data_IF_978617127097
#
_entry.id   IF_978617127097
#
_cell.length_a   1.000
_cell.length_b   1.000
_cell.length_c   1.000
_cell.angle_alpha   90.00
_cell.angle_beta   90.00
_cell.angle_gamma   90.00
#
_symmetry.space_group_name_H-M   'P 1'
#
loop_
_entity.id
_entity.type
_entity.pdbx_description
1 polymer ?
#
# COMPACT_ATOMS: atom_id res chain seq x y z
N UNK A 1 56.18 7.09 56.17
CA UNK A 1 55.94 7.02 54.77
C UNK A 1 54.95 6.13 54.75
N UNK A 2 53.33 5.86 54.99
CA UNK A 2 52.46 4.45 55.17
C UNK A 2 52.05 4.90 53.98
N UNK A 3 51.86 3.51 53.09
CA UNK A 3 50.68 2.97 52.00
C UNK A 3 50.37 1.18 52.58
N UNK A 4 49.39 1.67 53.40
CA UNK A 4 48.36 0.21 53.25
C UNK A 4 47.91 0.06 52.12
N UNK A 5 48.28 -0.50 50.91
CA UNK A 5 47.52 -1.10 50.02
C UNK A 5 45.86 -1.82 50.59
N UNK A 6 44.94 -1.38 50.46
CA UNK A 6 43.64 -2.02 50.26
C UNK A 6 43.26 -2.63 49.58
N UNK A 7 43.08 -4.16 49.74
CA UNK A 7 41.65 -4.79 48.53
C UNK A 7 40.50 -4.09 48.50
N UNK A 8 40.49 -3.83 47.01
CA UNK A 8 38.92 -3.97 46.71
C UNK A 8 38.41 -4.23 45.15
N UNK A 9 37.62 -5.60 45.75
CA UNK A 9 37.10 -6.29 44.08
C UNK A 9 36.49 -5.54 43.55
N UNK A 10 36.62 -5.21 42.28
CA UNK A 10 35.97 -4.70 41.68
C UNK A 10 34.83 -5.59 40.44
N UNK A 11 34.00 -6.16 41.03
CA UNK A 11 32.80 -7.22 40.37
C UNK A 11 32.45 -6.38 38.76
N UNK A 12 33.03 -7.79 37.94
CA UNK A 12 32.60 -7.84 36.40
C UNK A 12 31.14 -7.60 36.78
N UNK A 13 30.50 -6.43 36.55
CA UNK A 13 28.88 -5.99 36.08
C UNK A 13 28.62 -6.21 34.88
N UNK A 14 28.50 -7.29 33.86
CA UNK A 14 27.70 -7.18 33.13
C UNK A 14 26.18 -6.61 32.58
N UNK A 15 26.16 -5.64 32.35
CA UNK A 15 24.65 -4.81 31.76
C UNK A 15 25.16 -4.24 30.21
N UNK A 16 24.83 -4.64 29.87
CA UNK A 16 23.69 -5.18 28.60
C UNK A 16 23.40 -4.73 27.75
N UNK A 17 22.99 -4.89 26.47
CA UNK A 17 23.21 -4.26 25.00
C UNK A 17 21.92 -3.43 25.29
N UNK A 18 22.51 -2.00 24.85
CA UNK A 18 21.82 -0.51 24.78
C UNK A 18 20.80 -1.15 23.92
N UNK A 19 19.88 -1.50 23.83
CA UNK A 19 18.51 -1.25 22.93
C UNK A 19 18.49 -0.36 22.42
N UNK A 20 18.98 -0.02 21.18
CA UNK A 20 18.75 1.22 20.04
C UNK A 20 17.22 1.39 20.08
N UNK A 21 17.19 2.34 21.12
CA UNK A 21 15.53 3.27 21.17
C UNK A 21 15.97 3.59 19.88
N UNK A 22 14.84 3.74 18.74
CA UNK A 22 14.29 4.29 17.87
C UNK A 22 14.02 5.54 18.06
N UNK A 23 14.43 6.69 18.17
CA UNK A 23 13.53 7.45 18.19
C UNK A 23 12.39 8.30 17.54
N UNK A 24 11.77 7.57 17.98
CA UNK A 24 10.41 7.57 16.94
C UNK A 24 9.39 9.08 16.99
N UNK A 25 10.53 10.40 16.82
CA UNK A 25 10.45 11.64 16.79
C UNK A 25 10.40 12.13 15.57
N UNK A 26 9.46 12.26 14.36
CA UNK A 26 9.12 13.02 13.23
C UNK A 26 9.71 12.45 12.30
N UNK A 27 9.47 11.27 11.65
CA UNK A 27 9.94 10.81 10.70
C UNK A 27 9.12 11.14 9.35
N UNK A 28 10.13 11.10 8.68
CA UNK A 28 9.90 12.12 7.31
C UNK A 28 9.99 11.08 6.17
N UNK A 29 9.33 10.34 5.33
CA UNK A 29 9.79 9.45 4.42
C UNK A 29 10.19 10.69 3.36
N UNK A 30 10.75 10.71 2.76
CA UNK A 30 11.74 11.38 1.43
C UNK A 30 12.08 10.13 0.61
N UNK A 31 11.39 9.83 -0.64
CA UNK A 31 11.85 8.52 -1.19
C UNK A 31 12.94 9.89 -2.50
N UNK A 32 13.11 10.79 -2.65
CA UNK A 32 13.72 11.14 -3.54
C UNK A 32 15.87 11.83 -3.49
N UNK A 33 15.91 11.38 -3.84
CA UNK A 33 17.70 11.42 -4.00
C UNK A 33 18.60 10.72 -2.79
N UNK A 34 17.82 9.37 -2.54
CA UNK A 34 18.41 8.90 -1.79
C UNK A 34 19.67 7.96 -2.45
N UNK A 35 20.43 7.33 -1.59
CA UNK A 35 21.54 6.04 -1.64
C UNK A 35 20.70 4.99 -2.07
N UNK A 36 20.47 4.17 -3.54
CA UNK A 36 19.67 2.92 -3.03
C UNK A 36 21.25 1.99 -2.77
N UNK A 37 20.27 0.57 -2.28
CA UNK A 37 21.10 -0.09 -2.07
C UNK A 37 20.68 -1.40 -3.27
N UNK A 38 22.23 -1.51 -3.94
CA UNK A 38 21.64 -2.31 -5.14
C UNK A 38 21.53 -3.89 -5.17
N UNK A 39 20.94 -4.60 -5.43
CA UNK A 39 20.93 -5.83 -5.13
C UNK A 39 21.78 -6.31 -6.38
N UNK A 40 22.08 -7.37 -6.05
CA UNK A 40 22.63 -8.48 -6.95
C UNK A 40 22.01 -10.01 -7.37
N UNK A 41 22.55 -10.35 -8.70
CA UNK A 41 22.06 -11.51 -9.38
C UNK A 41 23.02 -12.54 -8.53
N UNK A 42 22.45 -13.20 -7.59
CA UNK A 42 23.36 -14.40 -7.25
C UNK A 42 23.28 -15.55 -7.86
N UNK A 43 22.83 -15.99 -9.07
CA UNK A 43 22.56 -17.14 -9.97
C UNK A 43 22.62 -16.32 -11.46
N UNK A 44 23.38 -16.47 -12.12
CA UNK A 44 22.96 -15.99 -13.48
C UNK A 44 22.19 -16.93 -14.69
N UNK A 45 22.94 -18.30 -14.20
CA UNK A 45 22.77 -19.30 -14.55
C UNK A 45 22.70 -20.43 -13.92
N UNK A 46 21.47 -21.12 -14.33
CA UNK A 46 21.28 -22.31 -13.21
C UNK A 46 21.99 -23.84 -13.67
N UNK A 47 22.78 -24.16 -12.33
CA UNK A 47 23.75 -25.95 -13.11
C UNK A 47 22.56 -26.51 -13.49
N UNK A 48 23.17 -27.61 -13.83
CA UNK A 48 22.31 -28.72 -14.01
C UNK A 48 21.34 -29.29 -13.53
N UNK A 49 22.35 -29.86 -12.04
CA UNK A 49 21.85 -30.35 -10.93
C UNK A 49 20.85 -29.43 -10.16
N UNK A 50 20.43 -27.94 -10.72
CA UNK A 50 19.55 -27.22 -10.15
C UNK A 50 18.53 -27.36 -11.02
N UNK A 51 18.31 -28.14 -12.26
CA UNK A 51 17.35 -27.75 -13.19
C UNK A 51 16.44 -28.90 -13.17
N UNK A 52 16.75 -30.10 -12.01
CA UNK A 52 15.97 -31.12 -12.06
C UNK A 52 15.65 -31.30 -10.65
N UNK A 53 14.69 -30.24 -9.82
CA UNK A 53 14.33 -30.22 -8.68
C UNK A 53 13.20 -30.05 -8.19
N UNK A 54 12.11 -31.20 -8.15
CA UNK A 54 10.68 -31.20 -7.92
C UNK A 54 10.12 -30.81 -7.03
N UNK A 55 10.91 -30.09 -5.77
CA UNK A 55 10.08 -29.34 -4.54
C UNK A 55 10.49 -28.18 -4.55
N UNK A 56 9.24 -27.41 -4.52
CA UNK A 56 8.55 -26.23 -4.78
C UNK A 56 8.83 -25.14 -3.62
N UNK A 57 9.45 -25.42 -2.78
CA UNK A 57 9.28 -24.94 -1.45
C UNK A 57 11.06 -24.12 -0.95
N UNK A 58 10.84 -22.73 -1.03
CA UNK A 58 12.18 -21.85 -1.33
C UNK A 58 11.93 -21.45 1.13
N UNK A 59 13.45 -21.32 1.12
CA UNK A 59 13.79 -20.21 2.61
C UNK A 59 13.53 -18.94 2.19
N UNK A 60 12.75 -18.10 2.03
CA UNK A 60 12.32 -16.59 2.20
C UNK A 60 12.12 -15.49 3.23
N UNK A 61 13.15 -15.00 3.13
CA UNK A 61 13.11 -13.76 4.17
C UNK A 61 11.96 -12.63 4.12
N UNK A 62 11.11 -12.45 4.98
CA UNK A 62 9.67 -11.81 4.96
C UNK A 62 9.78 -10.96 6.47
N UNK A 63 9.05 -9.79 7.01
CA UNK A 63 8.99 -8.95 7.64
C UNK A 63 7.61 -8.93 8.42
N UNK A 64 7.19 -9.86 9.39
CA UNK A 64 6.08 -10.38 10.13
C UNK A 64 6.30 -9.88 11.15
N UNK A 65 5.56 -9.02 11.89
CA UNK A 65 4.86 -8.95 12.95
C UNK A 65 5.89 -7.92 13.88
N UNK A 66 6.20 -7.53 13.10
CA UNK A 66 7.88 -6.04 13.74
C UNK A 66 9.64 -6.90 13.25
N UNK A 67 9.48 -8.42 12.90
CA UNK A 67 10.59 -8.45 12.70
C UNK A 67 11.33 -9.31 11.47
N UNK A 68 12.49 -9.71 11.00
CA UNK A 68 12.74 -9.74 10.03
C UNK A 68 12.95 -11.70 10.12
N UNK A 69 11.90 -12.91 9.54
CA UNK A 69 12.02 -14.06 10.34
C UNK A 69 12.12 -14.88 8.43
N UNK A 70 12.41 -15.86 8.39
CA UNK A 70 13.07 -16.83 7.00
C UNK A 70 12.05 -17.89 7.36
N UNK A 71 11.15 -17.98 6.31
CA UNK A 71 10.57 -19.32 6.41
C UNK A 71 10.44 -20.03 4.90
N UNK A 72 10.40 -21.77 5.41
CA UNK A 72 10.04 -22.12 3.98
C UNK A 72 8.57 -21.76 3.51
N UNK A 73 8.29 -21.54 2.29
CA UNK A 73 7.20 -21.28 1.67
C UNK A 73 7.22 -21.94 0.16
N UNK A 74 6.10 -22.66 -0.02
CA UNK A 74 5.55 -23.13 -1.16
C UNK A 74 5.56 -22.14 -2.54
N UNK A 75 6.27 -21.81 -3.42
CA UNK A 75 6.03 -21.66 -4.35
C UNK A 75 5.68 -22.52 -5.98
N UNK A 76 5.07 -22.96 -5.48
CA UNK A 76 4.69 -23.78 -6.84
C UNK A 76 3.59 -22.97 -7.59
N UNK A 77 2.72 -22.45 -7.20
CA UNK A 77 1.85 -20.93 -7.95
C UNK A 77 2.35 -19.83 -8.71
N UNK A 78 4.09 -20.11 -8.47
CA UNK A 78 4.61 -18.85 -8.94
C UNK A 78 5.54 -19.07 -9.74
N UNK A 79 6.26 -20.67 -10.15
CA UNK A 79 7.28 -20.69 -11.01
C UNK A 79 6.38 -21.59 -12.13
N UNK A 80 7.38 -21.68 -13.33
CA UNK A 80 7.05 -21.90 -14.48
C UNK A 80 8.32 -22.42 -15.09
N UNK A 81 8.85 -23.80 -14.90
CA UNK A 81 9.85 -23.93 -15.20
C UNK A 81 11.57 -23.42 -14.67
N UNK A 82 12.11 -22.49 -14.99
CA UNK A 82 12.84 -21.52 -14.20
C UNK A 82 12.44 -20.37 -14.54
N UNK A 83 11.22 -19.80 -14.40
CA UNK A 83 10.32 -18.43 -15.27
C UNK A 83 9.41 -18.11 -13.24
N UNK A 84 9.80 -16.99 -12.97
CA UNK A 84 8.95 -16.74 -12.04
C UNK A 84 7.54 -15.71 -12.39
N UNK A 85 6.60 -17.15 -12.77
CA UNK A 85 5.67 -16.29 -13.76
C UNK A 85 4.22 -16.94 -13.21
N UNK A 86 3.30 -16.64 -13.18
CA UNK A 86 1.57 -17.45 -12.99
C UNK A 86 1.28 -17.29 -13.93
N UNK A 87 0.44 -18.55 -14.19
CA UNK A 87 -0.19 -18.57 -15.66
C UNK A 87 -1.67 -18.05 -16.10
N UNK A 88 -2.07 -17.17 -14.82
CA UNK A 88 -3.04 -16.83 -14.03
C UNK A 88 -3.14 -15.51 -13.32
N UNK A 89 -1.76 -14.64 -13.73
CA UNK A 89 -1.86 -14.03 -12.65
C UNK A 89 -0.37 -13.33 -13.09
N UNK A 90 0.63 -13.08 -12.38
CA UNK A 90 1.94 -12.55 -12.78
C UNK A 90 2.49 -12.62 -14.24
N UNK A 91 2.60 -12.22 -15.14
CA UNK A 91 2.92 -12.70 -16.35
C UNK A 91 4.58 -12.92 -16.55
N UNK A 92 5.52 -11.91 -15.94
CA UNK A 92 6.97 -12.02 -16.06
C UNK A 92 7.23 -10.75 -14.78
N UNK A 93 8.56 -11.40 -14.26
CA UNK A 93 8.85 -10.63 -12.75
C UNK A 93 10.40 -10.04 -13.86
N UNK A 94 10.63 -8.74 -13.33
CA UNK A 94 11.27 -8.63 -14.29
C UNK A 94 12.54 -7.76 -12.91
N UNK A 95 14.13 -7.60 -13.33
CA UNK A 95 15.40 -7.00 -12.86
C UNK A 95 15.97 -6.36 -13.75
N UNK A 96 17.13 -5.69 -13.09
CA UNK A 96 17.60 -4.59 -13.94
C UNK A 96 17.16 -3.85 -15.04
N UNK A 97 15.93 -2.92 -14.69
CA UNK A 97 15.07 -2.08 -15.09
C UNK A 97 15.43 -0.97 -15.22
N UNK A 98 15.52 0.32 -16.09
CA UNK A 98 15.62 1.05 -16.35
C UNK A 98 13.93 2.09 -16.91
N UNK A 99 13.85 2.43 -15.92
CA UNK A 99 12.41 3.41 -15.61
C UNK A 99 12.30 4.95 -15.40
N UNK A 100 11.46 5.53 -16.09
CA UNK A 100 11.19 6.73 -15.71
C UNK A 100 9.82 7.61 -15.51
N UNK A 101 9.15 7.91 -14.57
CA UNK A 101 8.21 8.48 -14.08
C UNK A 101 8.26 10.14 -14.34
N UNK A 102 7.74 10.78 -15.66
CA UNK A 102 7.73 12.24 -16.25
C UNK A 102 6.42 12.55 -15.80
N UNK A 103 6.39 13.47 -15.42
CA UNK A 103 5.62 14.61 -14.55
C UNK A 103 5.32 15.84 -15.15
N UNK A 104 4.45 16.37 -16.04
CA UNK A 104 4.43 17.45 -16.88
C UNK A 104 3.35 18.59 -16.01
N UNK A 105 3.99 19.48 -15.56
CA UNK A 105 3.08 20.42 -14.69
C UNK A 105 2.82 22.02 -15.84
N UNK A 106 1.71 22.28 -15.61
CA UNK A 106 1.61 23.73 -16.90
C UNK A 106 0.62 24.48 -15.76
N UNK A 107 1.32 26.07 -15.59
CA UNK A 107 0.63 26.63 -14.60
C UNK A 107 0.34 26.18 -13.16
N UNK A 108 1.22 25.35 -12.53
CA UNK A 108 1.65 24.37 -11.24
C UNK A 108 0.27 23.70 -11.09
N UNK A 109 0.19 23.10 -12.01
CA UNK A 109 -0.99 21.95 -12.00
C UNK A 109 -0.17 20.31 -12.65
N UNK A 110 -0.39 19.84 -12.41
CA UNK A 110 -0.39 18.41 -13.28
C UNK A 110 -0.98 17.71 -14.00
N UNK A 111 -0.53 18.47 -15.45
CA UNK A 111 -1.42 18.29 -16.64
C UNK A 111 -0.76 17.18 -17.61
N UNK A 112 0.05 16.22 -16.94
CA UNK A 112 0.44 14.90 -18.02
C UNK A 112 1.33 13.84 -16.82
N UNK A 113 1.41 12.79 -16.92
CA UNK A 113 2.26 11.54 -16.29
C UNK A 113 2.08 10.30 -17.20
N UNK A 114 3.55 10.33 -17.47
CA UNK A 114 3.57 9.30 -18.14
C UNK A 114 4.58 8.21 -17.16
N UNK A 115 4.92 7.02 -17.37
CA UNK A 115 5.92 5.78 -16.95
C UNK A 115 6.32 5.24 -18.52
N UNK A 116 7.89 5.32 -18.59
CA UNK A 116 8.73 4.99 -19.59
C UNK A 116 9.36 4.27 -19.03
N UNK A 117 9.63 2.73 -20.15
CA UNK A 117 10.59 1.90 -19.87
C UNK A 117 11.71 2.63 -20.51
N UNK A 118 12.87 3.17 -20.45
CA UNK A 118 14.22 3.38 -20.84
C UNK A 118 15.09 2.52 -21.42
N UNK A 119 14.96 1.18 -20.85
CA UNK A 119 16.04 -0.11 -21.01
C UNK A 119 15.15 -1.33 -20.96
N UNK A 120 15.58 -2.22 -22.02
CA UNK A 120 14.85 -3.27 -21.46
C UNK A 120 15.36 -4.18 -20.78
N UNK A 121 14.31 -4.74 -19.65
CA UNK A 121 14.64 -5.27 -18.06
C UNK A 121 14.55 -6.83 -18.57
N UNK A 122 15.66 -7.21 -17.61
CA UNK A 122 16.06 -8.57 -17.72
C UNK A 122 15.08 -9.31 -17.01
N UNK A 123 14.23 -10.60 -17.89
CA UNK A 123 13.09 -11.62 -17.31
C UNK A 123 14.31 -12.51 -16.06
N UNK A 124 13.22 -12.38 -14.74
CA UNK A 124 14.11 -13.32 -13.66
C UNK A 124 13.64 -14.68 -13.95
N UNK A 125 15.11 -15.41 -13.46
CA UNK A 125 15.12 -16.84 -13.58
C UNK A 125 15.49 -16.97 -11.98
N UNK A 126 14.91 -18.40 -11.45
CA UNK A 126 15.12 -18.80 -10.21
C UNK A 126 15.29 -20.25 -10.57
N UNK A 127 16.70 -20.77 -9.90
CA UNK A 127 17.19 -22.18 -10.06
C UNK A 127 16.27 -22.94 -8.94
N UNK A 128 15.84 -24.05 -9.32
CA UNK A 128 14.59 -24.69 -8.42
C UNK A 128 15.66 -25.65 -7.75
N UNK A 129 16.62 -25.99 -7.83
CA UNK A 129 17.71 -26.98 -7.04
C UNK A 129 17.84 -25.84 -6.03
N UNK A 130 18.21 -24.32 -6.06
CA UNK A 130 18.34 -23.69 -4.95
C UNK A 130 17.17 -23.04 -4.06
N UNK A 131 17.98 -23.78 -2.95
CA UNK A 131 16.33 -23.77 -1.70
C UNK A 131 16.41 -22.28 -0.76
N UNK A 132 17.18 -21.67 -1.16
CA UNK A 132 17.51 -20.11 -0.03
C UNK A 132 18.51 -19.31 -1.12
N UNK A 133 18.12 -17.99 -0.87
CA UNK A 133 19.17 -17.27 -1.66
C UNK A 133 19.25 -15.58 -0.40
N UNK A 134 20.62 -15.13 -0.62
CA UNK A 134 20.80 -14.33 -0.20
C UNK A 134 19.88 -13.25 0.36
N UNK A 135 19.30 -12.61 0.62
CA UNK A 135 18.42 -12.06 1.54
C UNK A 135 18.32 -10.47 0.96
N UNK A 136 19.51 -9.66 0.23
CA UNK A 136 19.57 -8.54 -0.97
C UNK A 136 20.06 -9.13 -2.13
N UNK A 137 19.78 -9.98 -2.62
CA UNK A 137 19.95 -10.84 -4.26
C UNK A 137 18.51 -10.24 -5.04
N UNK A 138 18.18 -10.46 -6.05
CA UNK A 138 17.38 -9.99 -6.80
C UNK A 138 16.27 -11.30 -6.58
N UNK A 139 16.50 -12.39 -6.59
CA UNK A 139 15.83 -13.73 -6.19
C UNK A 139 15.11 -13.75 -5.10
N UNK A 140 15.59 -13.32 -4.24
CA UNK A 140 14.90 -13.10 -3.03
C UNK A 140 13.80 -12.15 -2.73
N UNK A 141 14.45 -11.10 -3.30
CA UNK A 141 13.21 -10.07 -3.12
C UNK A 141 12.10 -10.34 -4.07
N UNK A 142 12.13 -11.07 -5.47
CA UNK A 142 11.98 -11.47 -6.50
C UNK A 142 10.45 -12.49 -5.70
N UNK A 143 11.18 -13.47 -5.13
CA UNK A 143 10.33 -14.72 -4.87
C UNK A 143 9.48 -13.79 -3.87
N UNK A 144 10.11 -13.07 -2.63
CA UNK A 144 9.31 -12.56 -1.31
C UNK A 144 7.95 -11.71 -1.97
N UNK A 145 8.15 -10.98 -2.96
CA UNK A 145 7.01 -10.30 -3.72
C UNK A 145 5.80 -10.93 -4.63
N UNK A 146 6.42 -11.83 -5.03
CA UNK A 146 5.68 -13.18 -5.99
C UNK A 146 4.85 -13.80 -4.67
N UNK A 147 5.09 -14.35 -3.84
CA UNK A 147 4.92 -15.30 -2.69
C UNK A 147 3.10 -14.60 -2.61
N UNK A 148 3.43 -13.20 -2.21
CA UNK A 148 2.02 -12.31 -1.29
C UNK A 148 1.13 -12.14 -2.74
N UNK A 149 1.17 -11.47 -3.49
CA UNK A 149 0.72 -11.16 -4.98
C UNK A 149 0.06 -12.73 -4.87
N UNK A 150 1.04 -13.58 -5.76
CA UNK A 150 0.05 -15.28 -6.03
C UNK A 150 -0.90 -15.66 -4.49
N UNK A 151 -0.68 -15.46 -3.66
CA UNK A 151 -1.46 -15.59 -2.64
C UNK A 151 -2.93 -15.00 -2.74
N UNK A 152 -2.83 -13.49 -2.74
CA UNK A 152 -3.75 -12.69 -3.10
C UNK A 152 -4.47 -13.39 -4.47
N UNK A 153 -4.06 -13.33 -5.11
CA UNK A 153 -4.66 -13.86 -6.44
C UNK A 153 -5.45 -15.52 -6.25
N UNK A 154 -5.02 -16.32 -5.76
CA UNK A 154 -5.23 -17.68 -5.03
C UNK A 154 -6.71 -17.52 -4.25
N UNK A 155 -6.71 -16.50 -3.54
CA UNK A 155 -7.77 -16.16 -2.82
C UNK A 155 -8.84 -15.31 -3.48
N UNK A 156 -8.61 -14.53 -4.14
CA UNK A 156 -9.37 -13.93 -5.05
C UNK A 156 -10.14 -14.99 -5.93
N UNK A 157 -9.58 -15.86 -6.78
CA UNK A 157 -10.16 -17.34 -7.58
C UNK A 157 -11.14 -17.78 -6.65
N UNK A 158 -10.76 -18.41 -5.33
CA UNK A 158 -11.69 -19.16 -4.58
C UNK A 158 -12.87 -18.50 -4.15
N UNK A 159 -12.97 -16.59 -4.72
CA UNK A 159 -14.22 -16.06 -4.34
C UNK A 159 -14.82 -15.46 -5.68
N UNK A 160 -14.46 -16.54 -7.20
CA UNK A 160 -14.69 -16.66 -8.34
C UNK A 160 -14.43 -15.13 -8.93
N UNK A 161 -13.41 -14.25 -8.32
CA UNK A 161 -12.82 -13.36 -8.91
C UNK A 161 -11.06 -13.64 -9.86
N UNK A 162 -11.47 -13.15 -10.92
CA UNK A 162 -10.11 -13.41 -12.18
C UNK A 162 -9.94 -12.59 -12.55
N UNK A 163 -8.44 -11.75 -12.68
CA UNK A 163 -8.39 -10.37 -13.34
C UNK A 163 -8.37 -10.76 -14.77
N UNK A 164 -9.44 -10.25 -15.72
CA UNK A 164 -8.80 -10.28 -17.08
C UNK A 164 -7.37 -10.22 -17.59
N UNK A 165 -6.78 -9.46 -16.88
CA UNK A 165 -5.47 -8.85 -17.41
C UNK A 165 -4.22 -9.06 -16.46
N UNK A 166 -3.24 -9.74 -17.24
CA UNK A 166 -1.80 -10.20 -16.33
C UNK A 166 -1.15 -9.16 -15.88
N UNK A 167 -0.49 -8.88 -15.14
CA UNK A 167 0.22 -8.17 -14.74
C UNK A 167 1.97 -8.29 -14.93
N UNK A 168 2.99 -7.38 -14.67
CA UNK A 168 4.30 -7.38 -14.60
C UNK A 168 4.55 -7.06 -13.30
N UNK A 169 6.12 -7.78 -12.98
CA UNK A 169 6.12 -7.48 -11.60
C UNK A 169 7.93 -6.45 -11.85
N UNK A 170 8.13 -5.80 -11.48
CA UNK A 170 9.38 -5.01 -11.56
C UNK A 170 10.17 -4.68 -9.89
N UNK A 171 11.12 -5.32 -10.03
CA UNK A 171 11.99 -5.68 -8.78
C UNK A 171 13.48 -4.59 -8.91
N UNK A 172 13.60 -3.46 -7.88
CA UNK A 172 14.37 -2.47 -7.83
C UNK A 172 14.83 -2.00 -9.27
N UNK A 173 14.06 -1.48 -9.83
CA UNK A 173 14.50 -0.48 -10.83
C UNK A 173 15.33 0.62 -10.90
N UNK A 174 16.25 0.64 -11.33
CA UNK A 174 16.74 2.15 -12.00
C UNK A 174 15.85 3.44 -11.91
N UNK A 175 14.81 3.62 -11.27
CA UNK A 175 14.02 5.06 -11.48
C UNK A 175 14.32 6.55 -11.23
N UNK A 176 14.21 7.45 -12.02
CA UNK A 176 14.11 8.87 -12.14
C UNK A 176 12.39 9.45 -12.13
N UNK A 177 11.79 10.11 -11.28
CA UNK A 177 11.41 11.28 -11.42
C UNK A 177 11.73 12.36 -12.30
N UNK A 178 11.30 12.82 -13.86
CA UNK A 178 11.39 13.92 -14.39
C UNK A 178 10.20 15.04 -14.14
N UNK A 179 10.48 15.65 -13.61
CA UNK A 179 9.91 16.85 -13.40
C UNK A 179 9.56 17.80 -14.49
N UNK A 180 8.78 18.22 -15.63
CA UNK A 180 8.66 19.13 -16.50
C UNK A 180 7.56 19.96 -16.44
N UNK A 181 7.87 21.55 -16.02
CA UNK A 181 7.72 22.61 -15.83
C UNK A 181 7.47 23.44 -16.32
N UNK A 182 5.79 23.64 -17.38
CA UNK A 182 5.63 24.41 -18.74
C UNK A 182 5.11 25.68 -18.01
N UNK A 183 5.80 26.72 -18.06
CA UNK A 183 5.38 27.88 -18.05
C UNK A 183 5.21 28.72 -19.37
N UNK A 184 4.71 30.10 -19.38
CA UNK A 184 4.58 31.08 -20.91
C UNK A 184 5.59 31.65 -21.04
N UNK A 185 6.51 31.52 -20.35
CA UNK A 185 8.20 31.44 -20.77
C UNK A 185 8.94 30.93 -21.34
N UNK A 186 9.14 29.37 -20.60
CA UNK A 186 9.96 28.55 -19.90
C UNK A 186 9.53 26.99 -19.77
N UNK A 187 10.46 26.25 -20.45
CA UNK A 187 9.98 24.66 -20.13
C UNK A 187 11.51 24.54 -18.91
N UNK A 188 10.79 24.20 -17.63
CA UNK A 188 11.98 23.92 -16.61
C UNK A 188 11.91 22.19 -16.53
N UNK A 189 13.08 21.21 -16.43
CA UNK A 189 13.40 19.83 -16.17
C UNK A 189 14.20 19.48 -15.26
N UNK A 190 13.76 18.52 -14.22
CA UNK A 190 14.20 18.76 -13.10
C UNK A 190 14.91 16.81 -13.20
N UNK A 191 15.31 15.99 -12.81
CA UNK A 191 15.49 14.85 -12.68
C UNK A 191 15.61 14.75 -10.89
N UNK A 192 15.26 13.23 -10.66
CA UNK A 192 15.75 13.02 -9.29
C UNK A 192 15.33 11.59 -9.11
N UNK A 193 16.15 11.11 -8.45
CA UNK A 193 16.45 9.54 -8.47
C UNK A 193 15.17 9.13 -7.45
N UNK A 194 14.11 8.08 -7.56
CA UNK A 194 13.49 7.71 -6.37
C UNK A 194 13.72 6.31 -6.10
N UNK A 195 13.79 6.00 -4.56
CA UNK A 195 13.82 5.43 -3.36
C UNK A 195 12.33 4.69 -2.79
N UNK A 196 12.63 3.54 -1.79
CA UNK A 196 11.72 3.19 -1.03
C UNK A 196 10.45 3.59 -1.00
N UNK A 197 9.54 3.04 -1.71
CA UNK A 197 8.38 2.65 -2.32
C UNK A 197 8.01 1.49 -2.86
N UNK A 198 6.99 0.92 -3.00
CA UNK A 198 5.95 0.66 -4.34
C UNK A 198 5.07 1.23 -5.15
N UNK A 199 4.69 0.60 -6.10
CA UNK A 199 3.33 0.95 -6.62
C UNK A 199 2.82 0.56 -7.71
N UNK A 200 2.21 0.46 -7.76
CA UNK A 200 1.35 0.12 -8.89
C UNK A 200 1.32 0.82 -10.06
N UNK A 201 1.01 0.42 -11.45
CA UNK A 201 1.10 1.83 -12.56
C UNK A 201 -0.31 1.20 -13.32
N UNK A 202 -1.05 1.71 -13.36
CA UNK A 202 -2.52 0.93 -14.63
C UNK A 202 -2.37 0.75 -15.88
N UNK A 203 -1.14 1.99 -16.37
CA UNK A 203 -0.92 2.21 -18.11
C UNK A 203 -0.39 0.86 -18.61
N UNK A 204 1.01 0.23 -17.74
CA UNK A 204 1.69 -0.97 -17.65
C UNK A 204 1.40 -2.28 -17.36
N UNK A 205 0.22 -2.16 -16.42
CA UNK A 205 -0.87 -2.53 -15.59
C UNK A 205 0.73 -3.44 -15.05
N UNK A 206 1.49 -3.40 -14.24
CA UNK A 206 2.85 -3.52 -13.44
C UNK A 206 3.06 -3.09 -12.14
N UNK A 207 3.48 -3.88 -11.01
CA UNK A 207 3.77 -3.76 -9.55
C UNK A 207 5.53 -3.56 -9.76
N UNK A 208 5.91 -2.13 -8.83
CA UNK A 208 7.04 -2.02 -8.96
C UNK A 208 7.39 -2.03 -7.69
N UNK A 209 8.71 -2.17 -7.10
CA UNK A 209 9.09 -2.49 -5.92
C UNK A 209 10.19 -1.73 -6.11
N UNK A 210 10.72 -0.47 -5.61
CA UNK A 210 11.78 0.63 -5.89
C UNK A 210 13.04 0.01 -4.70
N UNK A 211 14.20 0.34 -5.34
CA UNK A 211 15.00 0.31 -3.80
C UNK A 211 14.74 0.50 -3.15
N UNK A 212 15.33 -0.65 -1.65
CA UNK A 212 15.50 0.22 -0.32
C UNK A 212 16.57 1.65 -0.36
N UNK A 213 16.70 2.37 0.02
CA UNK A 213 17.54 3.16 0.29
C UNK A 213 18.65 2.67 1.62
N UNK A 214 20.07 3.54 1.68
CA UNK A 214 21.05 3.25 2.87
C UNK A 214 20.53 3.98 4.70
N UNK A 215 19.96 5.34 3.70
CA UNK A 215 19.01 5.73 4.51
C UNK A 215 17.74 5.56 5.62
N UNK A 216 17.16 4.45 4.41
CA UNK A 216 16.14 3.71 5.39
C UNK A 216 16.69 2.59 6.00
N UNK A 217 17.74 2.12 5.70
CA UNK A 217 18.85 1.13 5.85
C UNK A 217 18.84 1.33 7.67
N UNK A 218 19.40 2.86 7.64
CA UNK A 218 19.57 3.56 8.86
C UNK A 218 18.58 3.95 10.38
N UNK A 219 17.19 3.48 9.32
CA UNK A 219 16.12 4.11 10.28
C UNK A 219 14.98 5.06 10.05
N UNK A 220 15.84 6.18 8.36
CA UNK A 220 14.52 6.79 8.06
C UNK A 220 13.45 5.73 7.16
N UNK A 221 12.80 6.58 6.75
CA UNK A 221 11.72 5.89 5.80
C UNK A 221 10.33 4.69 6.71
N UNK A 222 10.89 3.64 6.03
CA UNK A 222 9.61 2.65 6.49
C UNK A 222 10.57 2.16 7.51
N UNK A 223 11.47 2.24 8.33
CA UNK A 223 12.51 1.95 8.56
C UNK A 223 13.63 0.72 8.07
N UNK A 224 13.66 -0.29 8.53
CA UNK A 224 15.09 -1.16 7.73
C UNK A 224 14.62 -2.03 7.26
N UNK A 225 13.76 -1.74 6.56
CA UNK A 225 12.83 -2.89 5.75
C UNK A 225 11.92 -2.74 4.51
N UNK A 226 12.61 -3.67 3.80
CA UNK A 226 12.22 -3.42 2.06
C UNK A 226 10.77 -3.46 2.23
N UNK A 227 10.81 -2.49 0.94
CA UNK A 227 8.81 -3.07 1.20
C UNK A 227 8.55 -4.26 0.07
N UNK A 228 9.28 -4.93 -0.54
CA UNK A 228 9.21 -6.31 -0.92
C UNK A 228 9.06 -7.51 -0.16
N UNK A 229 9.81 -7.52 0.87
CA UNK A 229 9.85 -8.37 2.11
C UNK A 229 8.04 -8.23 3.19
N UNK A 230 7.50 -6.63 2.96
CA UNK A 230 6.41 -6.94 3.78
C UNK A 230 5.10 -7.53 2.52
N UNK A 231 4.70 -8.82 3.06
CA UNK A 231 3.74 -9.38 2.60
C UNK A 231 2.37 -8.42 1.77
N UNK A 232 1.73 -7.61 2.96
CA UNK A 232 1.01 -6.79 2.86
C UNK A 232 1.34 -5.48 1.63
N UNK A 233 2.37 -4.98 1.39
CA UNK A 233 2.49 -4.60 0.39
C UNK A 233 2.30 -5.07 -0.85
N UNK A 234 2.50 -5.94 -1.18
CA UNK A 234 2.77 -6.67 -2.29
C UNK A 234 0.96 -7.31 -2.82
N UNK A 235 0.36 -7.59 -1.55
CA UNK A 235 -1.00 -7.75 -1.66
C UNK A 235 -1.75 -6.18 -1.62
N UNK A 236 -1.37 -5.18 -1.32
CA UNK A 236 -1.80 -4.28 -1.62
C UNK A 236 -1.61 -3.47 -2.62
N UNK A 237 -0.78 -3.58 -3.72
CA UNK A 237 -0.15 -3.11 -4.69
C UNK A 237 -1.29 -4.14 -5.68
N UNK A 238 -1.58 -5.23 -5.73
CA UNK A 238 -2.41 -6.25 -6.39
C UNK A 238 -3.95 -5.51 -6.18
N UNK A 239 -4.11 -5.50 -5.07
CA UNK A 239 -5.46 -4.74 -4.64
C UNK A 239 -5.73 -3.31 -5.59
N UNK A 240 -4.59 -2.42 -6.15
CA UNK A 240 -4.72 -1.55 -7.27
C UNK A 240 -5.25 -2.12 -8.81
N UNK A 241 -4.56 -3.30 -8.66
CA UNK A 241 -4.44 -4.11 -9.92
C UNK A 241 -6.13 -4.86 -10.08
N UNK A 242 -6.97 -5.00 -9.28
CA UNK A 242 -8.08 -5.55 -9.11
C UNK A 242 -9.26 -4.24 -9.25
N UNK A 243 -8.61 -3.17 -8.64
CA UNK A 243 -9.60 -2.08 -8.72
C UNK A 243 -9.62 -1.08 -9.96
N UNK A 244 -8.42 -1.20 -10.80
CA UNK A 244 -8.48 -0.62 -12.02
C UNK A 244 -9.23 -1.66 -13.00
N UNK A 245 -8.88 -3.24 -12.43
CA UNK A 245 -9.87 -3.74 -13.33
C UNK A 245 -11.38 -3.98 -13.63
N UNK A 246 -11.89 -3.41 -12.48
CA UNK A 246 -13.22 -3.77 -12.21
C UNK A 246 -14.14 -2.23 -13.09
N UNK A 247 -13.10 -1.01 -12.26
CA UNK A 247 -13.93 0.17 -12.33
C UNK A 247 -12.78 1.15 -13.33
N UNK A 248 -12.16 0.64 -14.11
CA UNK A 248 -11.58 1.60 -15.29
C UNK A 248 -12.54 2.98 -15.82
N UNK A 249 -13.70 2.93 -15.56
CA UNK A 249 -14.33 3.93 -15.83
C UNK A 249 -14.29 5.10 -15.14
N UNK A 250 -14.00 4.64 -13.74
CA UNK A 250 -14.28 5.33 -12.36
C UNK A 250 -12.69 5.77 -12.05
N UNK A 251 -11.94 5.22 -13.09
CA UNK A 251 -10.53 5.32 -13.14
C UNK A 251 -9.80 6.46 -13.59
N UNK A 252 -10.58 6.78 -14.78
CA UNK A 252 -10.55 8.31 -15.62
C UNK A 252 -10.57 9.27 -15.01
N UNK A 253 -11.47 9.36 -14.04
CA UNK A 253 -11.53 10.85 -13.02
C UNK A 253 -10.91 10.05 -11.54
N UNK A 254 -9.81 9.49 -11.31
CA UNK A 254 -8.53 9.36 -10.76
C UNK A 254 -7.72 10.35 -11.04
N UNK A 255 -7.57 11.27 -9.97
CA UNK A 255 -6.58 12.40 -10.47
C UNK A 255 -4.87 11.76 -10.16
N UNK A 256 -4.51 11.71 -11.57
CA UNK A 256 -3.27 10.99 -11.72
C UNK A 256 -2.33 11.14 -9.92
N UNK A 257 -1.12 9.82 -9.93
CA UNK A 257 -0.53 9.11 -8.67
C UNK A 257 0.21 10.53 -7.95
N UNK A 258 -1.08 11.11 -7.07
CA UNK A 258 -0.33 12.22 -6.07
C UNK A 258 1.12 11.52 -5.38
N UNK A 259 2.17 11.79 -5.85
CA UNK A 259 4.01 11.61 -5.34
C UNK A 259 3.47 10.92 -4.52
N UNK A 260 3.83 9.56 -4.45
CA UNK A 260 4.55 8.40 -3.78
C UNK A 260 3.66 7.70 -2.55
N UNK A 261 3.95 6.79 -1.57
CA UNK A 261 3.61 6.74 -0.24
C UNK A 261 4.68 7.75 0.46
N UNK A 262 3.29 8.23 1.45
CA UNK A 262 4.00 9.81 2.18
C UNK A 262 5.29 10.34 1.28
N UNK A 263 5.11 10.79 0.20
CA UNK A 263 6.23 11.43 -0.24
C UNK A 263 5.94 13.23 0.09
N UNK A 264 6.46 13.96 -0.21
CA UNK A 264 6.10 15.41 -0.09
C UNK A 264 6.28 15.55 -1.85
N UNK A 265 5.12 16.66 -2.17
CA UNK A 265 5.12 17.44 -3.31
C UNK A 265 6.93 18.26 -3.02
N UNK A 266 7.66 18.22 -3.58
CA UNK A 266 8.60 18.68 -3.77
C UNK A 266 8.21 20.56 -3.64
N UNK A 267 8.96 21.05 -3.01
CA UNK A 267 9.16 22.55 -3.02
C UNK A 267 8.94 23.18 -4.14
N UNK A 268 7.81 22.89 -5.13
CA UNK A 268 7.45 24.05 -5.78
C UNK A 268 6.51 25.15 -5.29
N UNK A 269 7.06 26.21 -4.71
CA UNK A 269 6.45 27.50 -4.35
C UNK A 269 5.07 27.63 -5.08
N UNK A 270 4.26 27.57 -4.08
CA UNK A 270 2.95 28.22 -4.15
C UNK A 270 2.32 28.37 -2.44
N UNK A 271 2.16 29.13 -2.13
CA UNK A 271 1.43 29.36 -0.95
C UNK A 271 -0.12 29.54 -1.30
N UNK A 272 -0.53 28.07 -1.91
CA UNK A 272 -1.94 27.88 -2.23
C UNK A 272 -2.78 27.37 -1.54
N UNK A 273 -4.15 27.89 -1.09
CA UNK A 273 -4.96 27.55 -0.95
C UNK A 273 -5.08 26.05 -1.00
N UNK A 274 -5.12 25.11 -0.62
CA UNK A 274 -5.67 23.67 -1.03
C UNK A 274 -6.84 24.03 -0.81
N UNK A 275 -7.96 23.46 -2.32
CA UNK A 275 -9.02 23.30 -1.84
C UNK A 275 -9.77 22.39 -1.10
N UNK A 276 -11.03 21.40 -1.00
CA UNK A 276 -11.68 21.05 -1.18
C UNK A 276 -11.24 19.79 -1.61
N UNK A 277 -10.68 18.02 -1.17
CA UNK A 277 -10.58 17.20 -1.66
C UNK A 277 -11.76 17.31 -3.12
N UNK A 278 -11.59 16.96 -4.30
CA UNK A 278 -12.22 16.43 -5.28
C UNK A 278 -12.63 15.03 -5.40
N UNK A 279 -13.86 14.69 -6.21
CA UNK A 279 -14.68 13.30 -6.62
C UNK A 279 -12.80 12.41 -6.94
N UNK A 280 -12.25 12.61 -7.67
CA UNK A 280 -11.20 12.17 -8.07
C UNK A 280 -9.63 11.88 -6.96
N UNK A 281 -9.83 12.66 -5.95
CA UNK A 281 -9.15 12.43 -4.46
C UNK A 281 -9.80 11.49 -3.58
N UNK A 282 -11.35 11.76 -3.82
CA UNK A 282 -11.76 10.72 -2.90
C UNK A 282 -12.12 9.25 -3.50
N UNK A 283 -12.00 9.33 -4.95
CA UNK A 283 -11.68 7.81 -5.79
C UNK A 283 -10.37 7.12 -5.38
N UNK A 284 -9.16 8.35 -5.21
CA UNK A 284 -8.26 7.51 -5.08
C UNK A 284 -7.92 6.90 -3.87
N UNK A 285 -8.44 7.77 -2.77
CA UNK A 285 -8.56 7.62 -1.47
C UNK A 285 -9.61 6.27 -1.02
N UNK A 286 -10.58 6.03 -2.08
CA UNK A 286 -11.75 4.74 -1.75
C UNK A 286 -10.66 3.79 -2.28
N UNK A 287 -9.55 3.67 -3.71
CA UNK A 287 -8.94 2.80 -4.21
C UNK A 287 -7.83 1.95 -3.35
N UNK A 288 -7.36 3.58 -2.21
CA UNK A 288 -6.33 2.75 -1.30
C UNK A 288 -6.89 2.16 -0.38
N UNK A 289 -8.15 2.18 0.31
CA UNK A 289 -9.05 1.70 1.07
C UNK A 289 -9.35 0.64 0.41
N UNK A 290 -10.07 0.35 -0.50
CA UNK A 290 -10.19 -0.88 -0.97
C UNK A 290 -8.71 -2.06 -1.24
N UNK A 291 -7.97 -1.11 -1.24
CA UNK A 291 -6.71 -2.10 -1.98
C UNK A 291 -5.75 -3.02 0.08
N UNK A 292 -5.87 -2.03 0.87
CA UNK A 292 -5.92 -2.34 2.04
C UNK A 292 -7.22 -3.97 2.86
N UNK A 293 -8.38 -3.17 2.17
CA UNK A 293 -9.02 -4.77 2.47
C UNK A 293 -8.57 -5.84 1.91
N UNK A 294 -8.59 -5.64 0.13
CA UNK A 294 -7.95 -6.65 -0.12
C UNK A 294 -6.67 -7.29 0.07
N UNK A 295 -5.45 -6.62 0.56
CA UNK A 295 -4.36 -7.38 1.50
C UNK A 295 -4.65 -8.11 2.71
N UNK A 296 -5.95 -7.29 3.91
CA UNK A 296 -6.57 -8.14 4.82
C UNK A 296 -7.08 -9.12 4.72
N UNK A 297 -8.00 -9.41 3.79
CA UNK A 297 -8.73 -10.44 3.77
C UNK A 297 -7.80 -11.99 2.85
N UNK A 298 -7.11 -11.31 2.41
CA UNK A 298 -6.64 -12.33 1.71
C UNK A 298 -5.13 -12.86 2.08
N UNK A 299 -4.21 -12.28 3.13
CA UNK A 299 -3.13 -13.01 4.27
C UNK A 299 -3.58 -13.00 5.60
N UNK A 300 -2.91 -13.77 5.74
CA UNK A 300 -3.37 -14.39 6.69
C UNK A 300 -1.97 -14.33 8.23
N UNK A 301 -2.94 -13.76 9.64
CA UNK A 301 -2.29 -14.20 10.38
C UNK A 301 -1.38 -12.56 10.79
N UNK A 302 0.37 -13.13 10.50
CA UNK A 302 1.09 -12.32 10.82
C UNK A 302 1.74 -11.72 9.84
N UNK A 303 0.99 -12.10 8.15
CA UNK A 303 1.48 -11.59 6.74
C UNK A 303 0.94 -9.97 6.62
N UNK A 304 -0.08 -10.07 7.03
CA UNK A 304 -1.21 -9.19 7.17
C UNK A 304 -0.87 -7.20 8.18
N UNK A 305 0.05 -8.07 8.75
CA UNK A 305 -0.02 -6.66 9.79
C UNK A 305 0.87 -6.25 9.57
N UNK A 306 1.20 -4.90 9.99
CA UNK A 306 2.61 -3.67 9.52
C UNK A 306 3.13 -3.47 11.33
N UNK A 307 3.10 -4.08 12.03
CA UNK A 307 3.78 -4.09 13.58
C UNK A 307 5.06 -3.40 12.90
N UNK A 308 5.77 -2.30 13.75
CA UNK A 308 7.26 -2.03 13.62
C UNK A 308 7.60 -1.47 12.28
N UNK A 309 6.79 -1.25 11.53
CA UNK A 309 6.67 -0.95 9.80
C UNK A 309 6.78 0.62 9.80
N UNK A 310 7.53 1.31 10.10
CA UNK A 310 7.68 2.99 10.12
C UNK A 310 6.27 3.31 9.69
N UNK A 311 5.35 4.46 9.92
CA UNK A 311 4.47 5.45 9.15
C UNK A 311 3.63 4.14 8.68
N UNK A 312 3.76 3.23 8.33
CA UNK A 312 2.22 2.10 8.42
C UNK A 312 1.53 1.54 9.56
N UNK A 313 2.33 1.19 10.44
CA UNK A 313 1.91 0.78 11.99
C UNK A 313 0.89 1.47 12.77
N UNK A 314 -0.33 0.75 12.53
CA UNK A 314 -1.61 1.80 12.65
C UNK A 314 -2.25 2.17 11.64
N UNK A 315 -1.48 3.31 11.21
CA UNK A 315 -1.67 4.02 10.27
C UNK A 315 -2.74 3.61 9.08
N UNK A 316 -2.37 1.91 8.60
CA UNK A 316 -2.85 1.50 7.30
C UNK A 316 -3.02 0.01 8.14
N UNK A 317 -2.97 -0.21 9.05
CA UNK A 317 -3.72 -1.21 9.96
C UNK A 317 -5.21 -0.91 9.89
N UNK A 318 -6.04 -2.08 8.71
CA UNK A 318 -7.72 -2.15 8.85
C UNK A 318 -8.19 -2.50 10.21
N UNK A 319 -7.60 -3.26 10.44
CA UNK A 319 -8.35 -3.68 11.93
C UNK A 319 -7.93 -2.53 13.07
N UNK A 320 -6.94 -1.77 13.22
CA UNK A 320 -7.05 -0.63 14.23
C UNK A 320 -7.80 0.46 13.80
N UNK A 321 -9.05 0.53 15.02
CA UNK A 321 -9.49 1.93 15.17
C UNK A 321 -9.28 3.42 15.33
N UNK A 322 -7.61 2.93 15.47
CA UNK A 322 -7.17 4.67 15.61
C UNK A 322 -5.87 4.54 14.95
N UNK A 323 -5.70 5.66 14.67
CA UNK A 323 -4.00 6.07 13.97
C UNK A 323 -2.87 6.37 15.10
N UNK A 324 -1.87 6.32 14.66
CA UNK A 324 -0.55 6.17 15.19
C UNK A 324 -0.94 7.42 17.04
N UNK A 325 -1.70 8.60 16.10
CA UNK A 325 -1.02 9.33 17.55
C UNK A 325 -2.77 9.30 17.99
N UNK A 326 -3.21 7.82 18.06
CA UNK A 326 -4.83 7.31 18.63
C UNK A 326 -5.95 8.29 18.67
N UNK A 327 -5.73 9.33 17.20
CA UNK A 327 -7.16 9.68 16.44
C UNK A 327 -7.54 8.56 15.92
N UNK A 328 -9.03 8.96 15.93
CA UNK A 328 -9.59 8.02 15.75
C UNK A 328 -9.97 7.84 14.16
N UNK A 329 -9.92 6.61 13.56
CA UNK A 329 -10.01 6.54 12.37
C UNK A 329 -12.13 6.35 11.50
N UNK A 330 -12.80 7.75 12.03
CA UNK A 330 -14.10 7.89 11.67
C UNK A 330 -14.19 8.98 11.07
N UNK A 331 -15.20 9.22 10.04
CA UNK A 331 -15.41 10.58 9.31
C UNK A 331 -16.31 11.47 10.21
N UNK A 332 -15.78 12.16 11.36
CA UNK A 332 -16.11 12.96 12.29
C UNK A 332 -16.62 14.57 11.47
N UNK A 333 -16.77 15.33 12.01
CA UNK A 333 -17.86 16.81 11.20
C UNK A 333 -16.26 17.20 10.91
N UNK A 334 -15.14 17.24 12.07
CA UNK A 334 -13.70 17.80 12.37
C UNK A 334 -13.20 16.86 11.50
N UNK A 335 -13.22 15.82 10.74
CA UNK A 335 -12.12 15.11 9.43
C UNK A 335 -12.76 15.82 8.24
N UNK A 336 -14.09 15.65 8.45
CA UNK A 336 -14.66 16.01 7.17
C UNK A 336 -14.59 17.39 6.83
N UNK A 337 -14.58 18.78 7.85
CA UNK A 337 -14.26 20.13 7.28
C UNK A 337 -13.02 20.37 7.09
N UNK A 338 -12.03 19.43 7.42
CA UNK A 338 -10.36 19.17 7.14
C UNK A 338 -10.36 18.49 5.42
N UNK A 339 -11.06 17.49 5.35
CA UNK A 339 -11.15 17.36 4.08
C UNK A 339 -11.52 18.02 2.85
N UNK A 340 -12.70 18.35 3.05
CA UNK A 340 -13.52 19.58 2.26
C UNK A 340 -13.43 20.95 2.60
N UNK A 341 -13.09 21.49 3.67
CA UNK A 341 -12.72 23.08 4.07
C UNK A 341 -11.07 23.15 3.24
N UNK A 342 -11.40 24.87 3.49
CA UNK A 342 -9.99 25.14 2.68
C UNK A 342 -9.21 25.56 3.98
N UNK A 343 -7.73 25.01 3.49
CA UNK A 343 -7.09 24.66 4.45
C UNK A 343 -5.19 24.13 3.72
N UNK A 344 -4.20 24.42 4.61
CA UNK A 344 -2.99 23.94 3.74
C UNK A 344 -2.98 22.24 4.53
N UNK A 345 -2.37 21.25 3.73
CA UNK A 345 -2.15 20.06 4.39
C UNK A 345 -1.47 19.97 5.82
N UNK A 346 -1.69 19.79 7.07
CA UNK A 346 -0.68 19.46 7.90
C UNK A 346 0.42 18.69 7.60
N UNK A 347 1.37 19.72 6.78
CA UNK A 347 3.04 18.87 6.49
C UNK A 347 3.61 18.86 8.05
N UNK A 348 3.42 17.47 8.04
CA UNK A 348 4.57 16.53 9.09
C UNK A 348 4.60 15.15 9.65
N UNK A 349 5.50 14.70 10.14
CA UNK A 349 5.36 13.68 10.60
C UNK A 349 4.36 12.37 10.17
N UNK A 350 4.71 11.25 9.79
CA UNK A 350 3.95 10.55 8.81
C UNK A 350 2.90 9.84 10.40
N UNK A 351 3.59 9.96 11.13
CA UNK A 351 2.41 9.75 12.96
C UNK A 351 1.43 10.65 12.87
N UNK A 352 1.12 11.47 12.20
CA UNK A 352 -0.26 12.56 12.21
C UNK A 352 -0.73 12.57 11.24
N UNK A 353 -2.20 12.04 10.95
CA UNK A 353 -3.12 11.82 10.19
C UNK A 353 -3.56 13.23 9.38
N UNK A 354 -3.30 13.19 8.37
CA UNK A 354 -3.31 14.00 7.53
C UNK A 354 -4.41 13.80 6.35
N UNK A 355 -5.78 14.07 6.76
CA UNK A 355 -7.07 14.23 6.14
C UNK A 355 -6.96 14.76 5.10
N UNK A 356 -6.17 15.52 4.39
CA UNK A 356 -6.41 15.87 2.78
C UNK A 356 -5.39 15.00 2.07
N UNK A 357 -4.85 13.73 2.50
CA UNK A 357 -4.29 12.37 1.81
C UNK A 357 -4.57 11.28 1.66
N UNK A 358 -5.15 10.97 0.29
CA UNK A 358 -5.65 9.87 0.33
C UNK A 358 -5.67 8.56 0.91
N UNK A 359 -4.15 8.62 1.05
CA UNK A 359 -3.92 7.42 2.03
C UNK A 359 -4.49 7.43 3.50
N UNK A 360 -4.84 8.47 4.05
CA UNK A 360 -5.45 8.22 4.99
C UNK A 360 -6.77 8.73 5.01
N UNK A 361 -7.77 9.11 4.38
CA UNK A 361 -9.14 9.14 4.17
C UNK A 361 -9.29 7.62 3.70
N UNK A 362 -8.22 6.87 2.80
CA UNK A 362 -8.45 5.05 2.20
C UNK A 362 -8.58 4.61 3.55
N UNK A 363 -7.62 4.66 4.97
CA UNK A 363 -7.32 4.04 5.86
C UNK A 363 -8.77 4.04 6.75
N UNK A 364 -9.57 5.06 6.88
CA UNK A 364 -10.43 5.16 7.25
C UNK A 364 -11.62 4.73 6.82
N UNK A 365 -11.87 4.41 5.51
CA UNK A 365 -12.83 3.78 4.41
C UNK A 365 -11.92 2.44 4.75
N UNK A 366 -10.90 1.74 4.89
CA UNK A 366 -11.17 0.62 5.20
C UNK A 366 -11.24 -0.06 6.83
N UNK A 367 -10.72 0.65 7.87
CA UNK A 367 -11.24 0.33 9.24
C UNK A 367 -12.94 0.26 9.77
N UNK A 368 -13.39 1.27 8.97
CA UNK A 368 -15.47 1.64 9.32
C UNK A 368 -15.48 0.19 8.30
N UNK A 369 -15.21 -0.12 6.76
CA UNK A 369 -15.65 -1.40 6.13
C UNK A 369 -15.37 -2.79 6.76
N UNK A 370 -14.48 -2.36 7.63
CA UNK A 370 -13.71 -4.18 8.64
C UNK A 370 -14.52 -4.19 9.56
N UNK A 371 -14.79 -3.06 10.29
CA UNK A 371 -16.20 -2.80 11.45
C UNK A 371 -17.26 -3.15 11.34
N UNK A 372 -17.89 -2.99 10.27
CA UNK A 372 -19.30 -3.05 9.57
C UNK A 372 -19.25 -4.79 9.64
N UNK A 373 -18.22 -5.30 8.96
CA UNK A 373 -18.71 -6.54 8.91
C UNK A 373 -18.01 -7.07 9.32
N UNK A 374 -17.06 -7.50 10.12
CA UNK A 374 -16.75 -7.62 11.53
C UNK A 374 -18.05 -8.26 12.56
N UNK A 375 -18.43 -7.20 12.76
CA UNK A 375 -19.73 -7.35 14.04
C UNK A 375 -20.51 -8.93 13.18
N UNK A 376 -21.51 -9.29 12.15
CA UNK A 376 -21.41 -10.50 11.55
C UNK A 376 -21.30 -11.49 11.71
N UNK A 377 -20.23 -11.19 11.84
CA UNK A 377 -18.94 -12.40 11.89
C UNK A 377 -18.41 -13.14 10.68
N UNK A 378 -18.87 -12.25 9.18
CA UNK A 378 -18.39 -12.51 8.35
C UNK A 378 -16.85 -13.48 8.02
N UNK A 379 -16.52 -14.17 7.27
CA UNK A 379 -15.54 -15.17 6.92
C UNK A 379 -14.76 -14.13 5.90
N UNK A 380 -13.12 -14.33 5.97
CA UNK A 380 -12.78 -13.49 5.12
C UNK A 380 -13.14 -13.78 3.69
N UNK A 381 -13.85 -14.74 2.93
CA UNK A 381 -13.74 -15.06 2.10
C UNK A 381 -15.67 -13.89 1.57
N UNK A 382 -16.49 -14.42 2.68
CA UNK A 382 -17.66 -13.76 2.25
C UNK A 382 -17.19 -11.58 2.68
N UNK A 383 -16.68 -11.55 3.11
CA UNK A 383 -15.83 -10.00 2.85
C UNK A 383 -15.43 -9.84 1.74
N UNK A 384 -14.27 -10.78 1.65
CA UNK A 384 -13.41 -10.21 -0.13
C UNK A 384 -14.99 -10.57 -1.10
N UNK A 385 -15.76 -11.35 -0.95
CA UNK A 385 -17.20 -10.88 -2.08
C UNK A 385 -17.43 -10.01 -1.77
N UNK A 386 -17.88 -8.99 -0.37
CA UNK A 386 -18.49 -8.48 -0.39
C UNK A 386 -17.98 -6.95 -0.93
N UNK A 387 -16.57 -6.99 -0.62
CA UNK A 387 -15.55 -5.94 -0.83
C UNK A 387 -15.64 -5.53 -2.65
N UNK A 388 -15.59 -6.65 -3.31
CA UNK A 388 -15.88 -6.54 -4.90
C UNK A 388 -16.51 -6.12 -5.46
N UNK A 389 -18.31 -6.73 -4.37
CA UNK A 389 -19.28 -6.01 -5.38
C UNK A 389 -19.37 -4.98 -4.85
N UNK A 390 -18.98 -4.48 -3.39
CA UNK A 390 -19.28 -3.10 -3.41
C UNK A 390 -18.74 -1.88 -4.19
N UNK A 391 -17.06 -2.53 -5.25
CA UNK A 391 -16.73 -1.84 -6.23
C UNK A 391 -17.31 -2.11 -7.18
N UNK A 392 -18.11 -3.09 -7.53
CA UNK A 392 -19.41 -3.02 -9.03
C UNK A 392 -19.97 -2.33 -8.91
N UNK A 393 -20.76 -1.89 -7.35
CA UNK A 393 -22.00 -0.82 -7.46
C UNK A 393 -21.32 0.25 -7.53
N UNK A 394 -20.39 0.57 -7.05
CA UNK A 394 -19.77 2.40 -7.06
C UNK A 394 -19.46 2.59 -8.45
N UNK A 395 -19.08 1.40 -9.11
CA UNK A 395 -18.74 1.94 -11.11
C UNK A 395 -20.09 1.61 -11.29
N UNK A 396 -20.98 1.21 -11.01
CA UNK A 396 -22.34 1.40 -11.73
C UNK A 396 -22.87 2.54 -11.22
N UNK A 397 -22.92 3.04 -10.25
CA UNK A 397 -23.21 4.22 -9.49
C UNK A 397 -22.65 5.34 -10.25
N UNK A 398 -20.78 5.50 -10.21
CA UNK A 398 -20.35 6.98 -10.38
C UNK A 398 -20.18 7.55 -11.29
N UNK A 399 -21.36 7.25 -12.43
CA UNK A 399 -21.71 8.49 -13.47
C UNK A 399 -23.36 9.84 -12.79
N UNK A 400 -24.05 8.61 -11.81
CA UNK A 400 -25.08 9.57 -11.65
C UNK A 400 -24.22 10.54 -10.13
N UNK A 401 -23.48 10.11 -9.65
CA UNK A 401 -22.86 10.84 -8.33
C UNK A 401 -21.81 11.87 -8.48
N UNK A 402 -20.74 11.44 -9.80
CA UNK A 402 -19.66 12.30 -10.06
C UNK A 402 -19.70 13.63 -9.46
N UNK A 403 -20.60 14.20 -10.34
CA UNK A 403 -21.04 15.22 -10.42
C UNK A 403 -21.90 16.54 -9.03
N UNK A 404 -21.74 15.27 -7.88
CA UNK A 404 -22.43 15.72 -6.81
C UNK A 404 -21.03 16.67 -5.65
N UNK A 405 -19.43 16.31 -6.06
CA UNK A 405 -18.66 16.80 -5.79
C UNK A 405 -18.21 15.50 -4.38
N UNK A 406 -16.92 15.75 -3.88
CA UNK A 406 -16.62 14.88 -3.10
C UNK A 406 -16.70 14.12 -1.81
N UNK A 407 -17.66 15.12 -1.15
CA UNK A 407 -18.24 14.98 0.42
C UNK A 407 -19.42 13.81 0.22
N UNK A 408 -20.44 14.47 -0.92
CA UNK A 408 -21.04 13.63 -1.10
C UNK A 408 -21.01 12.14 -1.92
N UNK A 409 -19.57 12.23 -2.57
CA UNK A 409 -19.37 10.87 -3.25
C UNK A 409 -18.82 9.94 -2.62
N UNK A 410 -18.08 10.27 -0.85
CA UNK A 410 -17.98 10.00 0.05
C UNK A 410 -18.93 8.84 0.70
N UNK A 411 -19.72 9.94 0.84
CA UNK A 411 -21.19 9.63 1.53
C UNK A 411 -22.03 8.76 0.81
N UNK A 412 -21.67 8.65 -0.31
CA UNK A 412 -22.87 7.59 -1.42
C UNK A 412 -21.74 6.30 -1.33
N UNK A 413 -20.34 6.10 -1.46
CA UNK A 413 -19.58 4.88 -1.20
C UNK A 413 -20.04 4.09 -0.08
N UNK A 414 -20.13 4.93 0.91
CA UNK A 414 -20.22 4.45 2.23
C UNK A 414 -21.62 3.78 2.39
N UNK A 415 -22.82 4.49 1.40
CA UNK A 415 -24.03 4.00 1.99
C UNK A 415 -24.07 2.79 1.06
N UNK A 416 -23.77 2.22 0.00
CA UNK A 416 -23.78 1.20 -0.90
C UNK A 416 -22.86 0.23 0.12
N UNK A 417 -21.72 0.71 1.00
CA UNK A 417 -21.06 -0.58 1.46
C UNK A 417 -22.39 -1.10 2.69
N UNK A 418 -23.09 -0.40 3.55
CA UNK A 418 -24.28 -0.27 4.76
C UNK A 418 -24.84 -1.18 3.72
N UNK A 419 -25.28 -0.92 2.89
CA UNK A 419 -26.19 -1.41 1.81
C UNK A 419 -26.29 -3.07 2.10
N UNK A 420 -25.23 -3.65 1.14
CA UNK A 420 -24.28 -4.85 1.02
C UNK A 420 -24.36 -5.25 2.62
N UNK A 421 -24.36 -4.49 3.41
CA UNK A 421 -23.76 -5.35 4.65
C UNK A 421 -25.15 -5.74 5.28
N UNK A 422 -26.61 -4.61 5.10
CA UNK A 422 -27.56 -4.94 5.71
C UNK A 422 -28.01 -5.78 4.80
N UNK A 423 -27.89 -6.20 3.93
CA UNK A 423 -28.46 -6.82 3.32
C UNK A 423 -28.10 -8.49 3.27
N UNK A 424 -26.93 -8.62 4.06
CA UNK A 424 -26.63 -9.69 4.40
C UNK A 424 -26.50 -9.98 5.93
N UNK A 425 -26.82 -8.83 6.53
CA UNK A 425 -27.27 -9.55 8.26
C UNK A 425 -28.27 -9.98 8.67
N UNK A 426 -28.85 -11.47 7.72
CA UNK A 426 -29.81 -12.30 8.00
C UNK A 426 -29.78 -12.80 9.55
N UNK A 427 -31.02 -12.74 10.10
CA UNK A 427 -31.07 -13.13 11.42
C UNK A 427 -30.60 -11.99 12.59
N UNK A 428 -30.06 -11.23 12.27
CA UNK A 428 -29.60 -10.14 13.64
C UNK A 428 -31.02 -8.72 13.10
N UNK A 429 -31.06 -8.29 14.48
CA UNK A 429 -32.26 -7.35 14.53
C UNK A 429 -32.02 -5.99 13.60
N UNK A 430 -33.06 -5.76 12.90
CA UNK A 430 -32.87 -4.52 12.33
C UNK A 430 -32.63 -3.27 13.12
N UNK A 431 -32.76 -3.23 13.86
CA UNK A 431 -32.24 -2.28 15.26
C UNK A 431 -31.20 -2.25 15.30
N UNK A 432 -30.52 -3.56 15.36
CA UNK A 432 -29.19 -3.26 15.66
C UNK A 432 -28.33 -2.87 14.84
N UNK A 433 -28.64 -3.62 13.16
CA UNK A 433 -28.00 -3.11 12.01
C UNK A 433 -27.73 -1.64 12.14
N UNK A 434 -29.04 -1.28 12.24
CA UNK A 434 -28.72 0.00 12.18
C UNK A 434 -28.00 0.94 12.92
N UNK A 435 -28.55 0.97 14.54
CA UNK A 435 -27.32 1.17 15.26
C UNK A 435 -25.47 1.36 15.37
N UNK A 436 -25.56 -0.01 14.37
CA UNK A 436 -23.85 -0.28 13.99
C UNK A 436 -23.85 0.78 12.89
N UNK A 437 -24.43 0.66 11.40
CA UNK A 437 -23.92 1.36 10.61
C UNK A 437 -24.09 3.12 11.17
N UNK A 438 -25.49 4.05 11.96
CA UNK A 438 -25.12 4.96 12.36
C UNK A 438 -24.09 5.15 13.26
N UNK A 439 -23.45 4.55 14.06
CA UNK A 439 -22.49 4.57 14.64
C UNK A 439 -21.11 4.74 14.22
N UNK A 440 -20.93 4.45 12.88
CA UNK A 440 -19.83 4.24 12.01
C UNK A 440 -19.90 5.02 10.45
N UNK A 441 -20.91 5.61 10.25
CA UNK A 441 -21.55 6.84 9.18
C UNK A 441 -20.94 7.98 9.38
N UNK A 442 -20.80 8.74 8.41
CA UNK A 442 -19.80 9.97 8.31
C UNK A 442 -21.04 10.99 8.79
N UNK A 443 -20.47 12.12 9.53
CA UNK A 443 -20.73 12.64 10.58
C UNK A 443 -21.53 13.95 9.37
N UNK A 444 -21.29 13.65 8.18
CA UNK A 444 -22.15 14.87 6.68
C UNK A 444 -23.38 14.82 7.16
N UNK A 445 -24.01 16.03 6.90
CA UNK A 445 -25.29 16.44 6.43
C UNK A 445 -25.64 15.34 5.54
N UNK A 446 -25.24 15.41 4.72
CA UNK A 446 -25.91 14.28 3.45
C UNK A 446 -26.10 13.04 3.90
N UNK A 447 -25.78 12.61 5.09
CA UNK A 447 -25.82 11.27 5.41
C UNK A 447 -27.30 10.69 6.12
N UNK A 448 -27.86 12.12 6.22
CA UNK A 448 -29.30 11.92 6.93
C UNK A 448 -30.08 11.39 5.74
N UNK A 449 -30.14 11.94 4.48
CA UNK A 449 -31.10 11.15 3.99
C UNK A 449 -30.52 9.60 3.72
N UNK A 450 -29.41 9.47 3.35
CA UNK A 450 -28.72 7.78 3.21
C UNK A 450 -29.31 7.27 4.01
N UNK A 451 -28.88 7.26 5.30
CA UNK A 451 -29.49 6.43 6.13
C UNK A 451 -31.05 6.28 6.44
N UNK A 452 -31.80 7.23 6.23
CA UNK A 452 -33.25 7.00 6.13
C UNK A 452 -33.95 5.98 4.37
N UNK A 453 -33.02 6.77 3.85
CA UNK A 453 -33.37 5.42 2.59
C UNK A 453 -32.69 4.37 2.77
N UNK A 454 -31.84 4.03 3.86
CA UNK A 454 -31.26 2.35 4.22
C UNK A 454 -32.60 2.00 5.56
N UNK A 455 -33.70 3.07 5.78
CA UNK A 455 -34.56 2.51 7.01
C UNK A 455 -34.09 2.63 8.35
N UNK A 456 -33.31 3.38 8.70
CA UNK A 456 -32.28 3.21 9.89
C UNK A 456 -32.51 4.26 10.60
N UNK A 457 -33.08 5.30 10.19
CA UNK A 457 -33.21 6.61 10.71
C UNK A 457 -34.73 6.96 10.52
#
# INVERSE_FOLDING_TARGET
>A
MKLLLYILPILLVSCGKETTKVNKRGVYINNVNRSPIELFKEYPTCAESELESDTPFYSLTQFLQGRTLTRNINMDPSISGTRLRSDKGIKDTYYDAHMMLKKTFRSGRLVGMEFVTTQQPKAMNICPGVKSYQRYSYENASLSANYSINKTIQRLEAVNFKSPYPLNLYISPYTIERQIVETDTEVISEDSRITDNAFYIPSLRSIVFLPQSEESREGAGFGNVPLWEVPMVGSHEYGHHVFYSIAEQVSGDLHRPTSGCFGHPGQLRANTVVQGLSVGDIIGALNEGFSDLIAYYTLDGAERGLNNVVCMEKNREVGSPVFADNTSKLFTTEALNVMFGDGSPIIGSCLRPNFKQIHIVGAVFASISERLMQRYRMSNSEKLALILNWLVNLRDTHRSISGLGGERYLVKAYSLMAELVKKRSTGVPESFTCQLIESLAPESRYMIDELEALGCR
#
